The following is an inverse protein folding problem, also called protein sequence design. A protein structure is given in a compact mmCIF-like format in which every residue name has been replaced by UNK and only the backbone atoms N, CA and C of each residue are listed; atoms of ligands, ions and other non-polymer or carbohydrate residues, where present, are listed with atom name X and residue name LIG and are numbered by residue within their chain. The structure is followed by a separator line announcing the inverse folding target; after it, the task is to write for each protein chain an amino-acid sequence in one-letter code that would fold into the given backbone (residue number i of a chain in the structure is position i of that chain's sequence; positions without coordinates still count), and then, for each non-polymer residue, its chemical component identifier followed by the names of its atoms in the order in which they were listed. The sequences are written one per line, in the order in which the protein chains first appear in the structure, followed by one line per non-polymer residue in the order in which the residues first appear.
data_IF_829570824793
#
_entry.id   IF_829570824793
#
_cell.length_a   1.000
_cell.length_b   1.000
_cell.length_c   1.000
_cell.angle_alpha   90.00
_cell.angle_beta   90.00
_cell.angle_gamma   90.00
#
_symmetry.space_group_name_H-M   'P 1'
#
loop_
_entity.id
_entity.type
_entity.pdbx_description
1 polymer ?
#
# COMPACT_ATOMS: atom_id res chain seq x y z
N UNK A 1 11.39 15.43 -16.81
CA UNK A 1 11.23 13.91 -17.44
C UNK A 1 10.19 13.19 -17.34
N UNK A 2 9.25 13.37 -16.20
CA UNK A 2 7.58 12.30 -16.23
C UNK A 2 7.12 12.43 -17.50
N UNK A 3 6.80 13.60 -17.89
CA UNK A 3 5.67 14.55 -18.73
C UNK A 3 6.40 14.09 -20.08
N UNK A 4 7.62 14.64 -20.35
CA UNK A 4 8.36 14.60 -21.68
C UNK A 4 8.27 12.70 -22.05
N UNK A 5 8.47 11.51 -21.38
CA UNK A 5 8.90 10.45 -21.16
C UNK A 5 6.93 9.40 -21.15
N UNK A 6 5.74 10.19 -20.61
CA UNK A 6 4.79 9.98 -21.15
C UNK A 6 3.73 10.57 -22.36
N UNK A 7 4.60 11.15 -22.96
CA UNK A 7 4.41 11.77 -24.42
C UNK A 7 5.05 10.85 -25.50
N UNK A 8 5.59 10.18 -24.84
CA UNK A 8 6.73 8.74 -26.14
C UNK A 8 8.22 9.55 -26.14
N UNK A 9 8.34 10.78 -25.40
CA UNK A 9 9.73 11.91 -25.82
C UNK A 9 11.03 11.19 -24.80
N UNK A 10 12.15 10.31 -25.40
CA UNK A 10 13.30 10.11 -24.97
C UNK A 10 13.72 8.78 -24.92
N UNK A 11 14.57 8.72 -25.50
CA UNK A 11 15.15 6.72 -25.93
C UNK A 11 16.26 6.38 -24.46
N UNK A 12 16.74 7.50 -23.99
CA UNK A 12 17.72 7.45 -22.92
C UNK A 12 17.26 8.51 -21.52
N UNK A 13 17.50 7.78 -20.56
CA UNK A 13 17.34 9.13 -18.87
C UNK A 13 19.11 9.00 -17.93
N UNK A 14 19.25 10.63 -17.73
CA UNK A 14 20.39 10.26 -16.45
C UNK A 14 19.13 11.08 -15.40
N UNK A 15 19.23 10.76 -14.09
CA UNK A 15 18.74 10.96 -13.36
C UNK A 15 19.51 11.99 -12.78
N UNK A 16 19.72 13.27 -12.54
CA UNK A 16 20.55 14.07 -12.23
C UNK A 16 20.61 14.15 -10.35
N UNK A 17 21.08 13.59 -9.41
CA UNK A 17 20.88 14.36 -8.11
C UNK A 17 22.30 14.23 -7.64
N UNK A 18 22.14 15.53 -6.76
CA UNK A 18 23.69 15.58 -5.71
C UNK A 18 24.29 14.05 -4.60
N UNK A 19 24.36 13.05 -5.04
CA UNK A 19 23.98 12.05 -4.55
C UNK A 19 25.60 10.88 -5.14
N UNK A 20 25.04 9.97 -4.31
CA UNK A 20 26.36 8.36 -5.12
C UNK A 20 25.50 8.17 -6.65
N UNK A 21 26.21 7.97 -8.00
CA UNK A 21 25.78 7.55 -8.85
C UNK A 21 24.81 6.85 -9.04
N UNK A 22 24.94 5.35 -8.32
CA UNK A 22 24.02 4.32 -7.98
C UNK A 22 22.73 4.71 -7.59
N UNK A 23 22.42 5.61 -6.40
CA UNK A 23 21.25 6.64 -6.76
C UNK A 23 20.53 7.35 -7.69
N UNK A 24 21.52 7.86 -8.51
CA UNK A 24 20.84 8.48 -9.64
C UNK A 24 20.41 6.99 -11.00
N UNK A 25 21.30 6.03 -11.06
CA UNK A 25 20.65 4.45 -11.62
C UNK A 25 19.06 4.49 -10.91
N UNK A 26 19.32 4.23 -10.04
CA UNK A 26 17.78 4.13 -8.59
C UNK A 26 16.64 4.47 -9.07
N UNK A 27 16.36 5.92 -8.93
CA UNK A 27 15.86 6.90 -9.31
C UNK A 27 15.00 6.85 -10.54
N UNK A 28 16.32 6.80 -11.62
CA UNK A 28 15.88 6.92 -12.95
C UNK A 28 15.15 5.43 -13.24
N UNK A 29 15.77 4.16 -12.76
CA UNK A 29 14.69 3.14 -12.77
C UNK A 29 12.87 3.14 -12.25
N UNK A 30 12.78 3.43 -10.89
CA UNK A 30 12.25 3.56 -10.48
C UNK A 30 10.74 4.62 -11.17
N UNK A 31 11.65 5.63 -11.77
CA UNK A 31 10.62 6.57 -12.81
C UNK A 31 10.11 5.51 -14.24
N UNK A 32 10.94 4.71 -14.67
CA UNK A 32 10.73 4.11 -15.76
C UNK A 32 9.51 2.69 -15.62
N UNK A 33 9.46 2.36 -14.25
CA UNK A 33 8.98 1.43 -13.66
C UNK A 33 7.52 2.11 -13.52
N UNK A 34 7.46 3.26 -12.21
CA UNK A 34 5.75 3.74 -12.54
C UNK A 34 5.64 4.04 -13.50
N UNK A 35 6.11 4.67 -14.64
CA UNK A 35 5.78 4.90 -16.04
C UNK A 35 5.22 3.56 -16.98
N UNK A 36 5.47 2.42 -16.63
CA UNK A 36 5.19 1.19 -17.23
C UNK A 36 6.02 1.05 -18.64
N UNK A 37 7.03 1.66 -18.79
CA UNK A 37 8.10 1.74 -19.38
C UNK A 37 9.14 1.17 -19.40
N UNK A 38 9.21 0.13 -17.91
CA UNK A 38 10.18 -0.70 -17.96
C UNK A 38 9.41 -1.59 -16.64
N UNK A 39 9.81 -3.11 -17.11
CA UNK A 39 9.56 -4.04 -16.26
C UNK A 39 10.13 -3.86 -14.73
N UNK A 40 8.90 -4.20 -13.77
CA UNK A 40 9.64 -4.34 -12.17
C UNK A 40 10.40 -5.79 -12.46
N UNK A 41 11.22 -5.37 -11.59
CA UNK A 41 12.18 -5.94 -11.00
C UNK A 41 12.14 -6.93 -9.36
N UNK A 42 11.88 -6.12 -8.81
CA UNK A 42 11.93 -6.13 -7.28
C UNK A 42 10.45 -5.09 -6.63
N UNK A 43 10.16 -5.84 -5.41
CA UNK A 43 8.62 -5.24 -5.05
C UNK A 43 8.62 -3.06 -5.03
N UNK A 44 7.72 -3.12 -5.58
CA UNK A 44 6.97 -1.37 -5.51
C UNK A 44 5.97 -1.27 -4.44
N UNK A 45 6.47 -1.14 -3.39
CA UNK A 45 5.40 -0.75 -2.19
C UNK A 45 5.22 0.44 -2.47
N UNK A 46 3.93 0.62 -1.68
CA UNK A 46 2.85 1.84 -1.70
C UNK A 46 2.54 1.98 -0.45
N UNK A 47 2.05 2.61 0.51
CA UNK A 47 1.41 2.78 1.74
C UNK A 47 1.03 4.31 1.50
N UNK A 48 -0.56 3.69 2.27
CA UNK A 48 -1.13 5.64 2.48
C UNK A 48 -0.44 6.21 3.23
N UNK A 49 -0.60 7.51 2.68
CA UNK A 49 -0.36 8.89 3.88
C UNK A 49 -0.52 8.64 5.32
N UNK A 50 -1.10 7.84 5.53
CA UNK A 50 -1.79 7.88 7.14
C UNK A 50 -3.05 8.97 7.09
N UNK A 51 -4.28 8.84 8.05
CA UNK A 51 -5.05 9.91 8.05
C UNK A 51 -5.61 9.17 9.51
N UNK A 52 -6.92 10.53 10.16
CA UNK A 52 -7.54 10.49 11.13
C UNK A 52 -8.22 8.90 11.31
N UNK A 53 -8.35 7.94 10.54
CA UNK A 53 -9.05 6.62 10.72
C UNK A 53 -7.90 5.80 10.89
N UNK A 54 -6.39 6.02 10.32
CA UNK A 54 -5.47 5.41 10.60
C UNK A 54 -5.59 3.89 12.10
N UNK A 55 -5.15 2.80 12.30
CA UNK A 55 -5.40 2.01 13.52
C UNK A 55 -3.81 1.68 13.58
N UNK A 56 -2.63 1.74 12.53
CA UNK A 56 -0.96 1.91 13.01
C UNK A 56 -0.38 2.25 12.91
N UNK A 57 0.76 2.45 12.74
CA UNK A 57 1.95 3.47 12.61
C UNK A 57 2.48 2.96 11.15
N UNK A 58 1.66 3.54 10.09
CA UNK A 58 1.95 3.10 8.76
C UNK A 58 3.66 3.45 8.53
N UNK A 59 3.63 4.47 8.65
CA UNK A 59 5.20 4.75 8.46
C UNK A 59 6.15 3.46 8.96
N UNK A 60 6.21 2.88 10.08
CA UNK A 60 6.97 2.12 10.72
C UNK A 60 6.14 1.00 9.96
N UNK A 61 5.67 0.32 9.46
CA UNK A 61 4.77 -0.95 9.15
C UNK A 61 5.37 -1.13 7.55
N UNK A 62 5.37 -0.06 6.99
CA UNK A 62 5.88 0.33 5.67
C UNK A 62 7.02 -0.20 5.47
N UNK A 63 8.07 1.05 6.52
CA UNK A 63 9.72 0.68 6.53
C UNK A 63 10.08 -0.53 6.94
N UNK A 64 9.60 -1.39 7.99
CA UNK A 64 9.68 -2.63 8.02
C UNK A 64 9.46 -3.78 7.00
N UNK A 65 8.33 -3.24 6.13
CA UNK A 65 7.91 -4.14 5.10
C UNK A 65 9.11 -3.88 4.18
N UNK A 66 9.57 -2.81 3.51
CA UNK A 66 10.74 -2.67 2.67
C UNK A 66 12.15 -3.01 2.56
N UNK A 67 12.06 -3.30 3.98
CA UNK A 67 13.84 -3.78 4.68
C UNK A 67 13.18 -5.40 4.87
N UNK A 68 12.30 -5.58 4.96
CA UNK A 68 12.04 -6.99 4.66
C UNK A 68 11.70 -7.70 3.26
N UNK A 69 11.47 -6.83 2.59
CA UNK A 69 11.61 -7.04 0.95
C UNK A 69 12.94 -7.30 0.88
N UNK A 70 13.64 -6.10 0.76
CA UNK A 70 15.25 -5.77 0.75
C UNK A 70 15.30 -5.59 -0.71
N UNK A 71 16.71 -6.81 -1.02
CA UNK A 71 16.53 -6.50 -2.69
C UNK A 71 15.66 -7.80 -3.69
N UNK A 72 14.91 -8.42 -2.82
CA UNK A 72 14.53 -9.73 -3.35
C UNK A 72 13.79 -9.31 -4.50
N UNK A 73 13.90 -10.39 -5.71
CA UNK A 73 13.54 -10.00 -7.30
C UNK A 73 12.20 -10.62 -7.28
N UNK A 74 10.67 -10.26 -6.65
CA UNK A 74 9.55 -9.85 -6.14
C UNK A 74 8.59 -9.02 -7.62
N UNK A 75 8.78 -9.20 -8.68
CA UNK A 75 7.75 -7.95 -9.45
C UNK A 75 6.63 -7.55 -8.82
N UNK A 76 6.26 -7.50 -8.03
CA UNK A 76 4.71 -7.18 -7.42
C UNK A 76 4.80 -5.86 -6.91
N UNK A 77 3.35 -5.16 -7.10
CA UNK A 77 3.15 -3.98 -6.45
C UNK A 77 2.69 -4.60 -5.06
N UNK A 78 3.06 -3.81 -3.64
CA UNK A 78 2.89 -4.01 -2.03
C UNK A 78 2.19 -3.32 -2.17
N UNK A 79 0.68 -2.87 -1.15
CA UNK A 79 0.25 -2.04 -0.40
C UNK A 79 0.22 -2.46 0.83
N UNK A 80 0.62 -0.93 1.63
CA UNK A 80 0.40 -0.88 3.47
C UNK A 80 0.05 -0.14 3.39
N UNK A 81 -1.37 -0.25 4.01
CA UNK A 81 -2.52 0.56 4.76
C UNK A 81 -3.31 0.76 6.41
N UNK A 82 -3.21 1.86 6.56
CA UNK A 82 -3.48 2.28 7.76
C UNK A 82 -4.45 1.97 8.23
N UNK A 83 -5.92 2.11 7.54
CA UNK A 83 -7.06 1.44 7.84
C UNK A 83 -7.55 0.45 6.70
N UNK A 84 -8.51 -0.43 6.87
CA UNK A 84 -9.69 -1.63 6.37
C UNK A 84 -10.57 -0.28 5.84
N UNK A 85 -11.15 1.20 6.10
CA UNK A 85 -12.13 1.69 5.45
C UNK A 85 -11.61 2.10 4.19
N UNK A 86 -10.47 3.09 3.73
CA UNK A 86 -10.17 3.61 2.75
C UNK A 86 -9.07 2.51 2.02
N UNK A 87 -7.95 2.00 2.97
CA UNK A 87 -6.85 0.97 2.37
C UNK A 87 -7.28 -0.05 1.54
N UNK A 88 -8.57 -0.89 1.25
CA UNK A 88 -8.73 -1.25 0.17
C UNK A 88 -9.04 -0.86 -1.11
N UNK A 89 -9.70 0.30 -1.01
CA UNK A 89 -9.99 0.99 -2.20
C UNK A 89 -8.12 1.64 -2.91
N UNK A 90 -7.47 2.50 -1.67
CA UNK A 90 -6.28 2.55 -2.45
C UNK A 90 -5.91 2.27 -3.16
N UNK A 91 -5.94 0.40 -2.52
CA UNK A 91 -4.77 -0.46 -2.72
C UNK A 91 -5.55 -1.25 -3.68
N UNK A 92 -6.74 -1.06 -4.26
CA UNK A 92 -7.26 -2.06 -5.51
C UNK A 92 -6.29 -2.29 -6.64
N UNK A 93 -5.22 -1.61 -6.86
CA UNK A 93 -4.64 -1.95 -8.37
C UNK A 93 -3.69 -2.77 -7.89
N UNK A 94 -3.26 -3.05 -7.21
CA UNK A 94 -1.49 -3.70 -6.23
C UNK A 94 -2.02 -5.05 -6.26
N UNK A 95 -1.07 -5.62 -6.77
CA UNK A 95 -0.91 -7.36 -6.90
C UNK A 95 -1.27 -8.06 -5.34
N UNK A 96 -0.98 -7.66 -4.13
CA UNK A 96 -1.42 -7.85 -3.42
C UNK A 96 -1.04 -6.59 -1.95
N UNK A 97 -1.68 -6.61 -0.99
CA UNK A 97 -1.83 -5.67 0.34
C UNK A 97 -2.42 -5.92 1.38
N UNK A 98 -1.77 -5.07 2.65
CA UNK A 98 -2.19 -5.81 3.77
C UNK A 98 -3.35 -3.94 4.20
N UNK A 99 -4.11 -4.14 5.06
CA UNK A 99 -4.89 -2.76 5.72
C UNK A 99 -5.17 -3.18 7.56
N UNK A 100 -4.63 -2.29 7.63
CA UNK A 100 -4.81 -2.40 9.55
C UNK A 100 -6.30 -2.12 10.01
N UNK A 101 -6.94 -3.31 10.93
CA UNK A 101 -8.16 -2.62 11.35
C UNK A 101 -7.93 -3.64 12.84
N UNK A 102 -8.47 -3.06 13.85
CA UNK A 102 -8.45 -3.43 15.31
C UNK A 102 -7.65 -4.60 15.95
N UNK A 103 -6.33 -3.75 15.37
CA UNK A 103 -5.14 -4.77 15.82
C UNK A 103 -4.73 -5.85 14.96
N UNK A 104 -5.55 -6.00 13.95
CA UNK A 104 -5.54 -7.03 13.01
C UNK A 104 -4.69 -6.68 11.43
N UNK A 105 -4.20 -7.44 10.47
CA UNK A 105 -3.99 -6.81 9.19
C UNK A 105 -5.21 -8.12 8.33
N UNK A 106 -6.00 -7.16 7.80
CA UNK A 106 -6.74 -7.95 6.59
C UNK A 106 -5.80 -7.60 5.29
N UNK A 107 -5.20 -8.78 5.39
CA UNK A 107 -4.30 -9.06 3.51
C UNK A 107 -5.26 -9.37 2.17
N UNK A 108 -5.21 -9.02 1.20
CA UNK A 108 -5.79 -9.20 0.36
C UNK A 108 -4.98 -9.28 -0.97
N UNK A 109 -5.47 -9.81 -2.09
CA UNK A 109 -4.70 -10.46 -3.32
C UNK A 109 -5.84 -9.58 -4.32
N UNK A 110 -5.38 -9.27 -5.30
CA UNK A 110 -5.90 -8.06 -6.57
C UNK A 110 -7.57 -7.84 -5.92
N UNK A 111 -7.18 -7.54 -4.87
CA UNK A 111 -8.98 -6.91 -4.41
C UNK A 111 -10.08 -7.68 -3.60
N UNK A 112 -9.28 -9.18 -3.27
CA UNK A 112 -9.85 -9.54 -2.72
C UNK A 112 -9.39 -10.20 -1.16
N UNK A 113 -9.88 -9.87 -0.06
CA UNK A 113 -9.61 -10.61 1.33
C UNK A 113 -9.11 -12.18 1.41
N UNK A 114 -8.27 -12.23 1.63
CA UNK A 114 -7.59 -13.58 1.53
C UNK A 114 -7.77 -14.55 3.21
N UNK A 115 -7.11 -13.31 3.74
CA UNK A 115 -6.67 -13.56 5.13
C UNK A 115 -6.51 -12.27 6.01
N UNK A 116 -6.45 -12.97 7.23
CA UNK A 116 -6.22 -11.88 8.70
C UNK A 116 -5.61 -12.16 9.25
N UNK A 117 -4.67 -11.43 9.03
CA UNK A 117 -3.64 -11.73 10.79
C UNK A 117 -3.67 -10.91 11.80
N UNK A 118 -2.31 -11.18 12.96
CA UNK A 118 -2.34 -10.20 13.99
C UNK A 118 -1.37 -8.77 13.07
N UNK A 119 -1.89 -8.24 14.38
CA UNK A 119 -0.91 -6.98 13.87
C UNK A 119 0.43 -6.49 13.71
N UNK A 120 1.08 -7.74 14.69
CA UNK A 120 2.64 -8.10 14.68
C UNK A 120 2.99 -9.00 13.69
N UNK A 121 2.30 -9.91 13.37
CA UNK A 121 2.68 -10.84 11.70
C UNK A 121 2.15 -10.24 10.42
N UNK A 122 2.05 -8.80 10.42
CA UNK A 122 1.47 -8.26 9.04
C UNK A 122 2.60 -8.08 8.16
N UNK A 123 3.83 -7.70 8.32
CA UNK A 123 5.06 -8.02 7.71
C UNK A 123 5.30 -9.30 7.04
N UNK A 124 5.62 -10.26 8.08
CA UNK A 124 5.74 -11.56 7.93
C UNK A 124 5.01 -12.42 6.43
N UNK A 125 3.22 -11.85 6.66
CA UNK A 125 2.23 -12.24 6.11
C UNK A 125 2.42 -11.70 4.72
N UNK A 126 2.73 -10.55 4.68
CA UNK A 126 2.93 -9.79 3.42
C UNK A 126 4.34 -10.18 2.49
N UNK A 127 5.23 -10.79 3.24
CA UNK A 127 6.34 -11.33 2.73
C UNK A 127 5.93 -12.53 2.18
N UNK A 128 5.59 -13.93 2.96
CA UNK A 128 5.37 -14.92 2.95
C UNK A 128 4.48 -14.89 1.60
N UNK A 129 3.16 -13.68 1.71
CA UNK A 129 2.17 -13.89 0.02
C UNK A 129 2.80 -13.67 -0.89
N UNK A 130 3.51 -12.82 -0.86
CA UNK A 130 4.43 -12.30 -2.14
C UNK A 130 5.57 -12.98 -2.33
N UNK A 131 6.09 -13.45 -2.01
CA UNK A 131 6.91 -14.97 -2.20
C UNK A 131 6.05 -16.01 -2.87
N UNK A 132 5.09 -16.48 -2.23
CA UNK A 132 3.96 -17.08 -2.86
C UNK A 132 3.64 -16.83 -4.79
N UNK A 133 2.87 -15.92 -4.17
CA UNK A 133 2.42 -15.02 -5.30
C UNK A 133 3.30 -14.97 -7.09
N UNK A 134 4.61 -14.76 -6.23
CA UNK A 134 5.82 -14.75 -7.54
C UNK A 134 6.37 -16.17 -7.70
N UNK A 135 6.48 -17.19 -6.97
CA UNK A 135 6.22 -18.78 -6.72
C UNK A 135 5.20 -19.59 -8.27
N UNK A 136 3.66 -19.12 -7.89
CA UNK A 136 2.72 -19.72 -8.26
C UNK A 136 1.41 -18.72 -9.38
N UNK A 137 1.90 -17.65 -9.25
CA UNK A 137 0.73 -16.72 -9.35
C UNK A 137 -0.48 -16.35 -8.82
N UNK A 138 -1.21 -15.49 -8.92
CA UNK A 138 -2.15 -14.78 -8.28
C UNK A 138 -3.43 -15.50 -8.18
N UNK A 139 -3.65 -16.65 -9.03
CA UNK A 139 -4.76 -17.37 -9.22
C UNK A 139 -4.54 -18.41 -8.36
N UNK A 140 -3.52 -19.03 -8.56
CA UNK A 140 -3.10 -19.68 -7.19
C UNK A 140 -3.26 -19.36 -5.17
N UNK A 141 -3.11 -18.27 -5.67
CA UNK A 141 -2.89 -17.38 -4.32
C UNK A 141 -4.29 -17.32 -3.39
N UNK A 142 -5.77 -16.81 -4.38
CA UNK A 142 -6.54 -16.84 -4.75
C UNK A 142 -7.29 -18.25 -4.43
N UNK A 143 -7.07 -19.39 -5.05
CA UNK A 143 -7.57 -20.62 -4.65
C UNK A 143 -6.92 -20.87 -3.09
N UNK A 144 -5.80 -21.06 -2.77
CA UNK A 144 -5.49 -21.60 -1.52
C UNK A 144 -5.93 -20.90 -0.38
N UNK A 145 -6.71 -19.83 -0.61
CA UNK A 145 -7.65 -18.40 -0.09
C UNK A 145 -8.47 -19.52 0.51
N UNK A 146 -9.24 -20.46 -0.54
CA UNK A 146 -10.62 -20.44 -1.26
C UNK A 146 -11.52 -20.79 0.49
N UNK A 147 -10.68 -21.40 1.79
CA UNK A 147 -11.77 -21.62 2.47
C UNK A 147 -11.74 -20.14 3.52
N UNK A 148 -10.62 -19.10 3.54
CA UNK A 148 -10.58 -18.38 4.41
C UNK A 148 -11.22 -16.97 3.54
N UNK A 149 -11.43 -16.86 2.31
CA UNK A 149 -11.85 -15.75 1.83
C UNK A 149 -13.45 -15.44 2.52
N UNK A 150 -13.88 -15.91 2.68
CA UNK A 150 -15.33 -15.73 3.63
C UNK A 150 -15.13 -14.93 5.20
N UNK A 151 -14.36 -15.55 5.44
CA UNK A 151 -14.22 -15.44 6.79
C UNK A 151 -13.23 -14.21 6.92
N UNK A 152 -12.66 -13.91 6.13
CA UNK A 152 -11.62 -12.52 5.93
C UNK A 152 -12.42 -11.35 5.46
N UNK A 153 -13.18 -11.93 4.72
CA UNK A 153 -14.16 -10.50 3.86
C UNK A 153 -15.46 -10.52 5.35
N UNK A 154 -15.61 -11.08 5.86
CA UNK A 154 -16.50 -10.70 6.81
C UNK A 154 -15.89 -9.89 7.95
N UNK A 155 -14.68 -10.56 8.59
CA UNK A 155 -13.48 -9.93 9.74
C UNK A 155 -13.23 -8.18 9.21
N UNK A 156 -13.08 -8.43 7.98
CA UNK A 156 -12.57 -7.03 7.69
C UNK A 156 -13.85 -5.69 7.04
N UNK A 157 -14.79 -6.71 6.98
CA UNK A 157 -16.30 -5.41 7.34
C UNK A 157 -16.77 -5.27 8.35
N UNK A 158 -16.18 -5.86 9.60
CA UNK A 158 -16.95 -5.71 10.70
C UNK A 158 -15.78 -4.73 11.44
N UNK A 159 -14.59 -4.65 10.93
CA UNK A 159 -13.60 -3.87 11.51
C UNK A 159 -13.86 -2.42 11.02
N UNK A 160 -14.34 -2.22 9.69
CA UNK A 160 -14.78 -1.21 8.99
C UNK A 160 -16.07 -0.49 9.40
N UNK A 161 -16.82 -1.14 9.74
CA UNK A 161 -18.13 -0.74 10.22
C UNK A 161 -17.75 -0.50 12.03
N UNK A 162 -17.05 -0.99 12.57
CA UNK A 162 -16.74 -0.56 14.16
C UNK A 162 -15.99 0.88 13.63
N UNK A 163 -14.76 0.79 13.02
CA UNK A 163 -14.22 1.97 12.27
C UNK A 163 -15.15 3.25 12.20
N UNK A 164 -15.74 3.21 11.74
CA UNK A 164 -16.93 4.26 10.85
C UNK A 164 -17.64 4.41 12.27
N UNK A 165 -18.35 3.41 13.32
CA UNK A 165 -19.05 4.04 14.10
C UNK A 165 -18.38 4.85 15.19
N UNK A 166 -17.03 4.46 15.55
CA UNK A 166 -16.04 5.18 16.44
C UNK A 166 -15.69 6.80 16.42
N UNK A 167 -15.16 6.76 14.59
CA UNK A 167 -14.48 7.70 14.12
C UNK A 167 -15.63 8.73 13.72
N UNK A 168 -17.00 8.62 13.47
CA UNK A 168 -18.01 9.02 11.90
C UNK A 168 -17.09 9.35 10.64
N UNK A 169 -17.85 9.64 10.27
CA UNK A 169 -17.74 9.90 8.53
C UNK A 169 -16.87 11.33 9.04
N UNK A 170 -16.14 12.22 9.62
CA UNK A 170 -15.06 13.21 9.52
C UNK A 170 -14.11 12.62 10.35
N UNK A 171 -13.36 12.03 10.54
CA UNK A 171 -12.44 11.54 10.94
C UNK A 171 -10.98 12.61 11.64
N UNK A 172 -11.10 12.91 10.74
CA UNK A 172 -10.01 14.07 11.16
C UNK A 172 -10.68 15.92 11.32
N UNK A 173 -12.04 15.58 11.88
CA UNK A 173 -12.99 16.88 12.25
C UNK A 173 -12.32 18.17 11.26
N UNK A 174 -12.39 17.85 10.29
CA UNK A 174 -11.53 18.72 8.84
C UNK A 174 -12.46 20.28 9.24
N UNK A 175 -13.80 20.18 9.17
CA UNK A 175 -14.95 21.38 9.60
C UNK A 175 -14.34 21.34 10.79
N UNK A 176 -14.14 21.43 11.56
CA UNK A 176 -14.14 21.95 12.50
C UNK A 176 -12.57 22.79 12.46
N UNK A 177 -11.54 21.94 12.29
CA UNK A 177 -10.12 23.07 11.69
C UNK A 177 -10.58 23.89 10.75
N UNK A 178 -10.89 24.12 10.00
CA UNK A 178 -11.67 24.79 8.39
C UNK A 178 -12.28 26.14 9.02
N UNK A 179 -13.25 25.82 10.14
CA UNK A 179 -13.82 26.65 10.94
C UNK A 179 -13.51 27.57 11.89
N UNK A 180 -12.02 27.11 12.74
CA UNK A 180 -10.97 27.59 13.21
C UNK A 180 -9.70 28.54 12.45
N UNK A 181 -9.37 28.18 11.57
CA UNK A 181 -8.94 28.43 10.54
C UNK A 181 -9.44 30.00 10.03
N UNK A 182 -10.85 29.72 9.62
CA UNK A 182 -11.36 30.90 9.15
C UNK A 182 -11.62 32.22 9.97
N UNK A 183 -12.11 32.18 11.21
CA UNK A 183 -12.29 32.99 12.54
C UNK A 183 -10.45 33.33 13.08
N UNK A 184 -9.40 33.00 12.38
CA UNK A 184 -8.22 33.49 13.13
C UNK A 184 -7.95 34.43 11.62
N UNK A 185 -8.36 33.99 10.55
CA UNK A 185 -8.01 34.34 9.18
C UNK A 185 -8.68 35.98 8.90
N UNK A 186 -9.95 36.10 9.84
CA UNK A 186 -10.98 37.18 8.91
C UNK A 186 -11.72 36.64 8.51
N UNK A 187 -11.81 35.81 7.54
CA UNK A 187 -12.80 35.59 6.08
C UNK A 187 -13.82 34.61 6.98
#
# INVERSE_FOLDING_TARGET
IASLLAEGIGDTIRYSLTTDPVEEARAGRQLLEALGLRERRNVDLIACPSCGRAEVDVFTVASEAMKAFGDRRIPLQVAVMGCVVNGPGEARDADLGIAAGNRRGHLFVKGENVAVVAEEAMVDALVEWAEFICEHGSDAALERATKTRASARRAAEEDRRRNLDELGDDANNAETVVAGIRRKTGA
#
